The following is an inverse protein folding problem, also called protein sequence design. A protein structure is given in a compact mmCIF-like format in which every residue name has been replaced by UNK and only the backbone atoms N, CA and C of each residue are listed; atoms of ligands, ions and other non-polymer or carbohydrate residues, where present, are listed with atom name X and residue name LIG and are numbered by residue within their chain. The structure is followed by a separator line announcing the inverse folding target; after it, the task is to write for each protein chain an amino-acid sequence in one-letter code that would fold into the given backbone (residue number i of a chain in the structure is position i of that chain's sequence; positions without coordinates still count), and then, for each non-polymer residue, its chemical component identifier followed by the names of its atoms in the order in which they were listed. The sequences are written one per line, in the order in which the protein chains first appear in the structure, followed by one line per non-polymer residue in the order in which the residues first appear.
data_IF_052191678045
#
_entry.id   IF_052191678045
#
_cell.length_a   1.000
_cell.length_b   1.000
_cell.length_c   1.000
_cell.angle_alpha   90.00
_cell.angle_beta   90.00
_cell.angle_gamma   90.00
#
_symmetry.space_group_name_H-M   'P 1'
#
loop_
_entity.id
_entity.type
_entity.pdbx_description
1 polymer ?
#
# COMPACT_ATOMS: atom_id res chain seq x y z
N UNK A 1 3.12 10.33 16.71
CA UNK A 1 2.55 11.76 16.06
C UNK A 1 2.38 12.60 17.25
N UNK A 2 2.76 13.90 17.12
CA UNK A 2 2.20 14.90 18.45
C UNK A 2 0.98 15.28 18.18
N UNK A 3 0.63 16.16 19.12
CA UNK A 3 -0.68 15.91 19.97
C UNK A 3 -1.30 17.29 18.41
N UNK A 4 -0.55 18.67 17.80
CA UNK A 4 -0.99 19.08 16.80
C UNK A 4 -1.08 18.68 15.68
N UNK A 5 -0.34 17.65 15.49
CA UNK A 5 -0.87 17.04 14.18
C UNK A 5 -1.82 16.04 14.09
N UNK A 6 -2.06 15.32 15.53
CA UNK A 6 -3.35 14.53 15.56
C UNK A 6 -4.36 15.86 15.66
N UNK A 7 -4.45 16.80 15.79
CA UNK A 7 -5.48 17.79 16.22
C UNK A 7 -5.40 18.35 14.67
N UNK A 8 -4.56 18.28 13.99
CA UNK A 8 -4.59 19.16 12.56
C UNK A 8 -5.55 17.73 11.50
N UNK A 9 -5.09 16.68 11.75
CA UNK A 9 -5.84 15.41 10.69
C UNK A 9 -7.44 15.57 11.40
N UNK A 10 -7.50 15.52 13.03
CA UNK A 10 -9.06 15.64 13.15
C UNK A 10 -9.92 16.82 12.76
N UNK A 11 -8.93 17.54 12.64
CA UNK A 11 -10.05 18.57 11.86
C UNK A 11 -10.57 18.85 10.68
N UNK A 12 -10.14 17.67 9.70
CA UNK A 12 -10.27 17.35 8.05
C UNK A 12 -11.15 16.37 7.89
N UNK A 13 -11.14 15.19 9.37
CA UNK A 13 -11.53 14.29 9.04
C UNK A 13 -13.53 14.23 8.97
N UNK A 14 -13.73 14.50 8.54
CA UNK A 14 -15.57 14.66 8.34
C UNK A 14 -16.36 13.76 9.14
N UNK A 15 -17.20 14.15 9.85
CA UNK A 15 -18.58 13.19 10.49
C UNK A 15 -19.64 13.20 9.83
N UNK A 16 -19.75 11.91 9.48
CA UNK A 16 -21.23 11.52 8.63
C UNK A 16 -22.39 11.00 9.73
N UNK A 17 -23.59 11.50 9.62
CA UNK A 17 -24.96 10.91 10.32
C UNK A 17 -25.49 10.16 9.19
N UNK A 18 -25.56 8.91 9.73
CA UNK A 18 -26.54 8.25 9.11
C UNK A 18 -27.59 7.27 9.75
N UNK A 19 -29.12 7.82 9.23
CA UNK A 19 -30.46 7.80 9.86
C UNK A 19 -31.00 6.43 9.81
N UNK A 20 -31.81 5.79 10.89
CA UNK A 20 -32.59 4.55 10.13
C UNK A 20 -33.60 4.91 11.37
N UNK A 21 -34.18 3.30 11.04
CA UNK A 21 -35.31 2.83 12.05
C UNK A 21 -34.65 2.66 13.55
N UNK A 22 -33.51 2.52 13.98
CA UNK A 22 -33.28 2.64 14.87
C UNK A 22 -32.69 3.77 15.13
N UNK A 23 -32.68 4.81 14.95
CA UNK A 23 -31.59 6.34 15.42
C UNK A 23 -31.01 6.52 14.39
N UNK A 24 -30.04 7.28 14.73
CA UNK A 24 -28.79 8.24 14.63
C UNK A 24 -27.71 7.45 14.90
N UNK A 25 -26.45 7.10 13.85
CA UNK A 25 -25.72 6.71 14.29
C UNK A 25 -24.31 7.90 13.48
N UNK A 26 -23.24 8.03 14.32
CA UNK A 26 -22.34 8.96 13.24
C UNK A 26 -21.41 7.98 13.49
N UNK A 27 -20.40 8.78 12.48
CA UNK A 27 -19.17 7.85 12.13
C UNK A 27 -18.31 8.52 11.47
N UNK A 28 -16.69 8.74 11.63
CA UNK A 28 -16.04 9.32 10.63
C UNK A 28 -15.78 8.99 9.44
N UNK A 29 -15.54 9.73 8.57
CA UNK A 29 -15.55 9.09 7.33
C UNK A 29 -14.81 7.92 6.72
N UNK A 30 -13.65 7.64 7.17
CA UNK A 30 -12.73 6.44 7.35
C UNK A 30 -13.51 4.98 7.97
N UNK A 31 -13.66 5.13 8.95
CA UNK A 31 -14.92 4.65 9.40
C UNK A 31 -16.96 4.06 8.91
N UNK A 32 -16.85 4.84 8.28
CA UNK A 32 -17.52 5.22 7.23
C UNK A 32 -17.26 4.26 6.23
N UNK A 33 -16.44 4.16 5.27
CA UNK A 33 -16.12 3.65 4.08
C UNK A 33 -15.46 2.70 4.71
N UNK A 34 -14.69 2.15 5.94
CA UNK A 34 -14.48 1.10 6.07
C UNK A 34 -15.59 -0.25 6.11
N UNK A 35 -17.09 0.24 6.44
CA UNK A 35 -18.16 -0.94 6.00
C UNK A 35 -18.51 -0.85 5.00
N UNK A 36 -18.02 -0.31 3.91
CA UNK A 36 -17.87 -0.32 2.50
C UNK A 36 -16.82 -1.15 1.82
N UNK A 37 -16.08 -1.69 2.42
CA UNK A 37 -14.69 -2.44 2.53
C UNK A 37 -13.84 -2.05 1.94
N UNK A 38 -13.64 -0.99 2.09
CA UNK A 38 -12.77 0.18 1.66
C UNK A 38 -12.01 0.86 2.70
N UNK A 39 -10.47 1.05 2.51
CA UNK A 39 -9.50 1.20 3.25
C UNK A 39 -8.44 1.79 2.66
N UNK A 40 -8.41 3.21 3.21
CA UNK A 40 -7.09 4.02 2.71
C UNK A 40 -5.92 4.05 3.52
N UNK A 41 -4.91 3.66 2.49
CA UNK A 41 -3.33 4.03 2.89
C UNK A 41 -2.82 5.23 2.45
N UNK A 42 -3.11 6.59 2.58
CA UNK A 42 -3.05 7.76 2.67
C UNK A 42 -1.61 8.65 2.73
N UNK A 43 -0.75 8.04 3.58
CA UNK A 43 0.02 8.65 4.18
C UNK A 43 1.41 7.48 4.03
N UNK A 44 2.33 8.38 4.47
CA UNK A 44 3.78 7.46 4.59
C UNK A 44 3.54 6.12 5.83
N UNK A 45 4.38 5.19 4.87
CA UNK A 45 3.89 3.42 5.85
C UNK A 45 4.93 3.50 7.17
N UNK A 46 4.38 3.36 8.30
CA UNK A 46 4.89 3.31 9.71
C UNK A 46 4.27 2.03 10.10
N UNK A 47 4.87 1.42 11.64
CA UNK A 47 4.36 0.44 12.33
C UNK A 47 3.04 0.97 12.50
N UNK A 48 2.49 2.47 12.86
CA UNK A 48 0.70 2.61 13.42
C UNK A 48 0.11 2.66 12.05
N UNK A 49 0.43 3.10 10.75
CA UNK A 49 -0.16 2.57 9.86
C UNK A 49 -0.14 1.75 9.42
N UNK A 50 1.23 0.81 9.14
CA UNK A 50 0.50 -0.92 9.49
C UNK A 50 -0.33 -1.66 9.99
N UNK A 51 -0.30 -1.48 11.52
CA UNK A 51 -1.22 -2.19 12.47
C UNK A 51 -2.38 -2.27 12.14
N UNK A 52 -2.74 -0.48 11.92
CA UNK A 52 -4.19 -0.27 11.31
C UNK A 52 -4.84 -0.63 10.22
N UNK A 53 -3.81 -0.88 9.02
CA UNK A 53 -4.25 -1.33 7.72
C UNK A 53 -4.19 -2.53 8.03
N UNK A 54 -3.21 -3.85 8.85
CA UNK A 54 -3.16 -5.10 9.17
C UNK A 54 -4.52 -4.97 10.05
N UNK A 55 -5.24 -4.39 10.87
CA UNK A 55 -6.31 -4.55 11.65
C UNK A 55 -7.67 -4.39 10.59
N UNK A 56 -7.51 -3.45 10.05
CA UNK A 56 -8.74 -3.80 9.31
C UNK A 56 -8.70 -4.61 7.83
N UNK A 57 -7.82 -4.98 7.59
CA UNK A 57 -7.78 -6.40 7.05
C UNK A 57 -8.71 -7.70 7.31
N UNK A 58 -7.99 -7.84 8.58
CA UNK A 58 -8.59 -8.70 9.47
C UNK A 58 -9.78 -8.81 9.75
N UNK A 59 -10.28 -7.95 10.46
CA UNK A 59 -11.43 -7.42 10.49
C UNK A 59 -12.71 -7.46 9.36
N UNK A 60 -12.40 -6.61 8.40
CA UNK A 60 -13.12 -7.17 6.88
C UNK A 60 -12.69 -8.74 6.50
N UNK A 61 -11.83 -9.39 6.68
CA UNK A 61 -12.05 -10.71 6.20
C UNK A 61 -12.70 -12.17 7.17
N UNK A 62 -12.98 -11.06 8.21
CA UNK A 62 -13.44 -12.02 9.55
C UNK A 62 -14.66 -11.93 9.27
N UNK A 63 -15.52 -10.39 8.84
CA UNK A 63 -16.87 -10.21 8.83
C UNK A 63 -17.47 -11.00 7.31
N UNK A 64 -16.73 -10.96 6.00
CA UNK A 64 -16.99 -11.83 5.08
C UNK A 64 -15.78 -11.71 4.18
N UNK A 65 -15.45 -13.21 3.42
CA UNK A 65 -14.25 -13.80 3.26
C UNK A 65 -14.24 -14.08 1.83
N UNK A 66 -15.70 -14.00 1.66
CA UNK A 66 -16.11 -14.04 -0.24
C UNK A 66 -16.28 -12.67 -1.03
N UNK A 67 -16.29 -11.56 -0.31
CA UNK A 67 -16.22 -9.96 -0.97
C UNK A 67 -14.67 -9.50 -0.86
N UNK A 68 -14.63 -8.66 -1.94
CA UNK A 68 -12.99 -8.23 -2.50
C UNK A 68 -13.05 -6.82 -0.84
N UNK A 69 -11.96 -6.57 -1.12
CA UNK A 69 -11.08 -5.44 -0.14
C UNK A 69 -10.44 -4.29 -0.82
N UNK A 70 -10.92 -2.98 -0.87
CA UNK A 70 -10.79 -2.30 -1.66
C UNK A 70 -9.79 -1.30 -1.12
N UNK A 71 -8.28 -1.74 -1.37
CA UNK A 71 -6.93 -0.37 -0.34
C UNK A 71 -6.86 0.22 -1.68
N UNK A 72 -7.11 1.38 -1.16
CA UNK A 72 -6.69 2.83 -1.78
C UNK A 72 -5.54 3.70 -1.76
N UNK A 73 -4.84 3.30 -2.39
CA UNK A 73 -3.47 3.62 -1.53
C UNK A 73 -2.67 5.01 -2.46
N UNK A 74 -2.39 6.45 -1.41
CA UNK A 74 -1.66 7.42 -2.18
C UNK A 74 -0.65 7.89 -1.03
N UNK A 75 0.44 7.08 -1.21
CA UNK A 75 1.42 7.17 -0.02
C UNK A 75 2.75 7.07 -0.89
N UNK A 76 3.73 7.76 -0.25
CA UNK A 76 5.36 7.85 -1.07
C UNK A 76 6.02 6.50 -0.01
N UNK A 77 5.67 5.78 0.30
CA UNK A 77 6.05 4.45 0.51
C UNK A 77 6.51 4.49 2.02
N UNK A 78 7.83 3.63 2.50
CA UNK A 78 8.06 3.95 3.84
C UNK A 78 8.72 2.90 4.48
N UNK A 79 8.36 2.53 5.69
CA UNK A 79 9.31 1.47 6.23
C UNK A 79 9.10 0.29 6.22
N UNK A 80 10.19 -0.50 5.30
CA UNK A 80 10.03 -1.81 4.77
C UNK A 80 8.94 -2.83 5.62
N UNK A 81 9.78 -2.84 7.04
CA UNK A 81 9.35 -4.29 7.47
C UNK A 81 7.65 -4.17 8.13
N UNK A 82 7.22 -2.47 8.06
CA UNK A 82 5.95 -2.26 8.15
C UNK A 82 4.96 -2.67 7.09
N UNK A 83 5.28 -2.12 5.74
CA UNK A 83 4.78 -2.45 4.15
C UNK A 83 4.90 -4.26 5.06
N UNK A 84 5.56 -4.97 4.51
CA UNK A 84 5.41 -6.04 4.83
C UNK A 84 4.47 -6.78 5.67
N UNK A 85 4.63 -6.34 6.48
CA UNK A 85 3.37 -7.12 7.97
C UNK A 85 2.28 -6.64 7.06
N UNK A 86 1.43 -5.57 6.22
CA UNK A 86 0.46 -5.24 5.31
C UNK A 86 0.21 -6.34 4.15
N UNK A 87 1.56 -6.47 3.47
CA UNK A 87 1.62 -7.56 2.26
C UNK A 87 1.16 -9.00 2.76
N UNK A 88 2.32 -9.03 4.17
CA UNK A 88 1.99 -10.91 4.57
C UNK A 88 0.53 -10.50 5.08
N UNK A 89 -0.20 -10.13 5.16
CA UNK A 89 -1.66 -10.10 6.07
C UNK A 89 -2.42 -10.09 4.81
N UNK A 90 -2.49 -9.35 3.47
CA UNK A 90 -3.33 -9.35 2.08
C UNK A 90 -3.00 -10.79 1.65
N UNK A 91 -1.46 -11.54 1.83
CA UNK A 91 -1.89 -12.74 1.55
C UNK A 91 -2.27 -13.99 2.30
N UNK A 92 -2.34 -13.43 3.57
CA UNK A 92 -3.23 -14.51 4.48
C UNK A 92 -4.45 -14.72 4.90
N UNK A 93 -5.30 -13.86 4.12
CA UNK A 93 -6.41 -13.59 4.34
C UNK A 93 -7.10 -14.17 2.75
N UNK A 94 -8.35 -14.35 3.00
CA UNK A 94 -8.94 -14.87 1.97
C UNK A 94 -9.40 -14.24 0.99
N UNK A 95 -10.07 -12.95 1.55
CA UNK A 95 -10.13 -12.00 1.19
C UNK A 95 -9.46 -11.96 -0.29
N UNK A 96 -10.48 -11.36 -1.82
CA UNK A 96 -9.28 -10.49 -2.33
C UNK A 96 -9.00 -8.92 -2.21
N UNK A 97 -7.50 -8.66 -2.42
CA UNK A 97 -7.58 -7.20 -2.21
C UNK A 97 -7.23 -6.60 -3.62
N UNK A 98 -8.04 -5.53 -4.01
CA UNK A 98 -8.13 -5.02 -4.99
C UNK A 98 -7.34 -4.01 -4.35
N UNK A 99 -6.43 -3.13 -5.05
CA UNK A 99 -5.28 -2.02 -4.99
C UNK A 99 -5.55 -1.16 -5.80
N UNK A 100 -5.93 0.32 -5.24
CA UNK A 100 -6.07 1.65 -6.72
C UNK A 100 -5.48 2.78 -5.86
N UNK A 101 -4.32 2.69 -6.77
CA UNK A 101 -3.49 4.52 -7.12
C UNK A 101 -4.44 5.38 -6.92
N UNK A 102 -4.22 6.43 -6.48
CA UNK A 102 -4.45 7.83 -6.32
C UNK A 102 -3.88 8.59 -6.20
N UNK A 103 -3.40 9.65 -6.87
CA UNK A 103 -2.20 10.33 -6.94
C UNK A 103 -0.83 9.73 -6.87
N UNK A 104 -0.11 9.42 -5.65
CA UNK A 104 1.07 8.68 -5.61
C UNK A 104 0.66 7.30 -5.34
N UNK A 105 1.51 6.49 -5.95
CA UNK A 105 2.34 5.01 -5.14
C UNK A 105 3.51 4.64 -5.30
N UNK A 106 4.45 5.23 -4.25
CA UNK A 106 5.93 4.94 -4.57
C UNK A 106 6.54 3.86 -3.64
N UNK A 107 7.93 3.97 -3.84
CA UNK A 107 8.25 2.97 -3.11
C UNK A 107 7.69 1.32 -2.63
N UNK A 108 7.40 1.36 -1.32
CA UNK A 108 6.35 0.16 -0.49
C UNK A 108 4.88 0.54 -1.00
N UNK A 109 4.55 2.01 -1.03
CA UNK A 109 3.62 1.58 -1.78
C UNK A 109 3.26 1.11 -3.03
N UNK A 110 4.53 1.26 -4.11
CA UNK A 110 4.21 1.05 -5.17
C UNK A 110 4.52 -0.68 -5.19
N UNK A 111 5.45 -1.15 -4.10
CA UNK A 111 5.46 -2.49 -3.65
C UNK A 111 3.63 -2.99 -3.59
N UNK A 112 3.20 -2.63 -2.35
CA UNK A 112 1.59 -2.95 -2.04
C UNK A 112 0.69 -2.86 -3.51
N UNK A 113 0.75 -1.50 -4.08
CA UNK A 113 -0.11 -1.38 -5.10
C UNK A 113 0.45 -2.84 -6.26
N UNK A 114 1.16 -3.31 -6.40
CA UNK A 114 1.27 -4.15 -6.81
C UNK A 114 1.62 -5.75 -6.68
N UNK A 115 1.30 -6.23 -5.33
CA UNK A 115 0.55 -7.43 -4.79
C UNK A 115 -0.96 -7.23 -4.07
N UNK A 116 -1.49 -6.45 -5.10
CA UNK A 116 -3.01 -6.97 -4.92
C UNK A 116 -3.25 -7.93 -5.53
N UNK A 117 -4.59 -8.33 -5.24
CA UNK A 117 -5.19 -9.70 -6.24
C UNK A 117 -5.44 -9.27 -8.07
N UNK A 118 -4.14 -10.11 -8.94
CA UNK A 118 -4.25 -10.18 -9.72
C UNK A 118 -5.60 -10.01 -10.94
N UNK A 119 -5.92 -9.17 -11.84
CA UNK A 119 -6.79 -8.76 -12.51
C UNK A 119 -7.40 -7.53 -11.46
N UNK A 120 -7.21 -7.13 -10.09
CA UNK A 120 -7.56 -5.99 -9.64
C UNK A 120 -6.89 -5.32 -9.29
N UNK A 121 -5.81 -4.64 -9.61
CA UNK A 121 -4.77 -3.74 -9.48
C UNK A 121 -4.89 -2.79 -10.18
N UNK A 122 -5.42 -1.37 -9.88
CA UNK A 122 -5.97 -0.52 -10.69
C UNK A 122 -5.16 0.96 -10.44
N UNK A 123 -5.00 1.90 -11.45
CA UNK A 123 -4.55 3.40 -11.21
C UNK A 123 -5.55 4.27 -12.00
N UNK A 124 -5.63 5.82 -11.22
CA UNK A 124 -6.07 6.69 -11.90
C UNK A 124 -5.20 7.53 -12.89
N UNK A 125 -5.79 7.93 -13.85
CA UNK A 125 -5.11 8.02 -15.56
C UNK A 125 -3.95 9.14 -14.94
N UNK A 126 -4.34 9.70 -13.85
CA UNK A 126 -3.37 10.66 -13.34
C UNK A 126 -2.31 10.51 -12.48
N UNK A 127 -2.46 8.97 -11.75
CA UNK A 127 -1.86 8.80 -10.75
C UNK A 127 -0.23 8.59 -11.65
N UNK A 128 0.52 8.54 -9.98
CA UNK A 128 1.96 8.23 -10.32
C UNK A 128 3.09 7.19 -9.79
N UNK A 129 2.86 6.10 -10.27
CA UNK A 129 4.08 5.37 -9.79
C UNK A 129 5.51 5.31 -9.58
N UNK A 130 6.20 4.87 -8.61
CA UNK A 130 7.59 5.18 -8.51
C UNK A 130 8.24 3.95 -7.80
N UNK A 131 9.12 3.07 -8.45
CA UNK A 131 9.75 2.13 -7.78
C UNK A 131 11.40 2.11 -7.77
N UNK A 132 12.07 2.26 -6.81
CA UNK A 132 13.44 1.79 -6.50
C UNK A 132 13.79 0.66 -5.51
N UNK A 133 15.11 0.90 -5.35
CA UNK A 133 15.86 -0.13 -4.46
C UNK A 133 15.67 0.48 -2.88
N UNK A 134 15.71 -0.27 -1.83
CA UNK A 134 15.67 -0.24 -0.46
C UNK A 134 16.50 1.33 -0.19
N UNK A 135 15.97 2.43 0.30
CA UNK A 135 16.90 3.13 1.17
C UNK A 135 17.12 2.61 2.33
N UNK A 136 18.55 2.81 2.81
CA UNK A 136 18.77 2.47 4.29
C UNK A 136 20.44 2.70 4.31
N UNK A 137 20.71 2.61 6.03
CA UNK A 137 22.27 3.33 6.00
C UNK A 137 22.51 2.19 7.64
N UNK A 138 23.51 2.46 8.01
CA UNK A 138 24.46 1.56 9.26
C UNK A 138 25.17 2.88 9.81
N UNK A 139 25.17 2.33 11.36
CA UNK A 139 25.94 3.33 11.99
C UNK A 139 26.38 2.16 13.49
N UNK A 140 27.77 2.20 14.20
CA UNK A 140 27.93 1.91 14.83
C UNK A 140 29.55 1.17 14.82
N UNK A 141 29.87 0.01 15.55
CA UNK A 141 30.92 -0.86 15.23
C UNK A 141 30.99 -1.55 13.78
N UNK A 142 31.98 -1.77 13.35
CA UNK A 142 32.35 -2.52 12.24
C UNK A 142 31.72 -3.63 12.12
N UNK A 143 31.40 -4.71 12.85
CA UNK A 143 30.70 -5.87 12.66
C UNK A 143 28.75 -5.48 12.66
N UNK A 144 28.34 -4.93 13.17
CA UNK A 144 26.65 -3.95 13.36
C UNK A 144 26.81 -3.56 11.73
N UNK A 145 27.66 -2.68 11.00
CA UNK A 145 27.38 -2.14 10.07
C UNK A 145 27.57 -3.16 9.20
N UNK A 146 28.39 -4.42 9.28
CA UNK A 146 28.42 -5.47 8.49
C UNK A 146 27.21 -6.18 8.25
N UNK A 147 26.59 -6.43 9.71
CA UNK A 147 25.05 -6.83 9.84
C UNK A 147 24.14 -6.33 9.18
N UNK A 148 24.14 -4.74 9.19
CA UNK A 148 23.07 -4.09 8.86
C UNK A 148 22.90 -3.75 7.85
N UNK A 149 24.34 -3.97 6.88
CA UNK A 149 24.00 -3.85 5.35
C UNK A 149 23.79 -5.48 4.68
N UNK A 150 24.11 -6.68 5.57
CA UNK A 150 23.51 -8.22 4.65
C UNK A 150 22.36 -8.23 4.70
N UNK A 151 21.64 -7.46 5.59
CA UNK A 151 19.76 -6.85 6.12
C UNK A 151 19.75 -6.54 4.83
N UNK A 152 20.26 -5.47 4.69
CA UNK A 152 19.30 -4.38 3.73
C UNK A 152 19.79 -5.15 2.11
N UNK A 153 20.87 -5.82 1.89
CA UNK A 153 20.87 -6.38 0.73
C UNK A 153 19.76 -7.52 0.39
N UNK A 154 19.83 -8.45 1.83
CA UNK A 154 18.86 -10.02 1.71
C UNK A 154 17.25 -9.22 1.56
N UNK A 155 17.07 -7.53 2.39
CA UNK A 155 15.56 -7.28 1.97
C UNK A 155 15.71 -6.72 0.45
N UNK A 156 16.38 -6.15 0.16
CA UNK A 156 16.73 -5.64 -1.56
C UNK A 156 16.65 -6.77 -2.50
N UNK A 157 16.92 -7.84 -2.29
CA UNK A 157 16.58 -9.04 -3.42
C UNK A 157 15.80 -9.89 -2.86
N UNK A 158 14.76 -10.06 -1.62
CA UNK A 158 13.27 -10.18 -1.77
C UNK A 158 12.33 -9.33 -1.97
N UNK A 159 12.30 -8.43 -2.03
CA UNK A 159 11.77 -7.11 -2.60
C UNK A 159 11.11 -7.40 -4.22
N UNK A 160 12.56 -7.37 -4.90
CA UNK A 160 13.12 -7.46 -6.14
C UNK A 160 12.29 -8.72 -6.70
N UNK A 161 11.95 -9.58 -6.00
CA UNK A 161 11.85 -11.11 -6.53
C UNK A 161 10.28 -11.40 -6.51
N UNK A 162 9.61 -10.83 -5.41
CA UNK A 162 8.19 -10.28 -5.19
C UNK A 162 7.45 -9.65 -6.32
N UNK A 163 8.17 -8.21 -6.50
CA UNK A 163 7.71 -7.23 -7.71
C UNK A 163 7.99 -7.92 -9.17
N UNK A 164 9.10 -8.52 -9.24
CA UNK A 164 9.26 -9.34 -10.65
C UNK A 164 8.51 -10.64 -10.82
N UNK A 165 7.52 -11.19 -9.74
CA UNK A 165 7.04 -12.11 -9.76
C UNK A 165 5.08 -11.50 -10.06
N UNK A 166 5.14 -10.66 -9.12
CA UNK A 166 3.54 -9.45 -9.21
C UNK A 166 3.91 -9.04 -10.29
N UNK A 167 5.14 -8.45 -11.40
CA UNK A 167 4.59 -7.67 -12.44
C UNK A 167 4.64 -8.85 -13.52
N UNK A 168 5.27 -9.53 -13.42
CA UNK A 168 5.52 -10.81 -14.73
C UNK A 168 6.97 -10.72 -15.22
N UNK A 169 7.68 -9.62 -15.07
CA UNK A 169 8.95 -9.43 -15.24
C UNK A 169 9.96 -10.03 -14.80
N UNK A 170 11.18 -10.11 -15.56
CA UNK A 170 12.22 -10.69 -15.39
C UNK A 170 12.90 -10.30 -14.38
N UNK A 171 13.47 -11.03 -13.38
CA UNK A 171 13.87 -10.68 -12.00
C UNK A 171 15.11 -9.07 -12.55
N UNK A 172 16.03 -9.49 -13.94
CA UNK A 172 17.37 -8.35 -13.53
C UNK A 172 16.43 -7.47 -14.38
N UNK A 173 15.52 -7.47 -15.25
CA UNK A 173 15.16 -6.29 -15.25
C UNK A 173 14.14 -5.33 -14.23
N UNK A 174 13.74 -5.93 -13.43
CA UNK A 174 13.08 -5.03 -12.04
C UNK A 174 14.36 -4.35 -11.32
N UNK A 175 15.36 -5.21 -11.12
CA UNK A 175 16.58 -4.99 -10.61
C UNK A 175 17.61 -3.48 -11.15
N UNK A 176 17.38 -4.19 -12.56
CA UNK A 176 17.97 -2.00 -13.35
C UNK A 176 16.98 -1.21 -13.13
N UNK A 177 15.76 -1.20 -13.48
CA UNK A 177 14.79 -0.37 -13.18
C UNK A 177 14.99 0.19 -12.03
N UNK A 178 15.31 -1.08 -10.50
CA UNK A 178 14.88 -0.07 -9.36
C UNK A 178 16.00 0.49 -8.43
N UNK A 179 17.65 0.31 -9.29
CA UNK A 179 18.64 0.90 -8.79
C UNK A 179 18.69 2.33 -8.89
N UNK A 180 17.52 3.05 -9.40
CA UNK A 180 17.33 4.28 -9.04
C UNK A 180 15.62 4.85 -9.37
N UNK A 181 15.22 6.06 -8.60
CA UNK A 181 13.98 6.28 -9.03
C UNK A 181 13.17 6.26 -10.24
N UNK A 182 12.49 5.26 -10.39
CA UNK A 182 12.00 4.93 -11.85
C UNK A 182 10.46 5.04 -11.77
N UNK A 183 9.89 6.29 -12.41
CA UNK A 183 8.81 6.81 -12.71
C UNK A 183 8.12 6.23 -13.63
N UNK A 184 7.36 6.01 -13.92
CA UNK A 184 5.99 5.21 -14.58
C UNK A 184 4.39 6.23 -14.09
N UNK A 185 4.12 6.55 -15.31
CA UNK A 185 2.37 6.95 -15.20
C UNK A 185 1.36 5.65 -15.33
N UNK A 186 0.50 5.96 -15.13
CA UNK A 186 -0.31 5.06 -14.55
C UNK A 186 -0.39 3.71 -15.98
N UNK A 187 -0.53 4.43 -17.18
CA UNK A 187 -0.22 3.35 -18.21
C UNK A 187 1.24 2.97 -18.67
N UNK A 188 1.88 3.40 -18.14
CA UNK A 188 3.13 3.10 -18.48
C UNK A 188 3.93 1.63 -17.33
N UNK A 189 2.70 1.67 -16.24
CA UNK A 189 2.43 0.84 -14.75
C UNK A 189 1.78 -0.55 -15.33
N UNK A 190 0.94 -0.16 -16.20
CA UNK A 190 -0.28 -1.68 -16.13
C UNK A 190 0.90 -2.09 -17.55
N UNK A 191 1.53 -1.17 -18.69
CA UNK A 191 2.22 -2.28 -19.72
C UNK A 191 3.43 -2.95 -18.95
N UNK A 192 4.22 -2.48 -17.72
CA UNK A 192 5.08 -2.63 -16.71
C UNK A 192 4.48 -4.32 -16.25
N UNK A 193 3.24 -4.25 -16.15
CA UNK A 193 2.86 -5.48 -15.19
C UNK A 193 2.32 -4.97 -13.85
N UNK A 194 2.66 -3.55 -13.38
CA UNK A 194 2.52 -3.55 -11.71
C UNK A 194 1.13 -2.99 -11.39
N UNK A 195 0.47 -2.96 -11.96
CA UNK A 195 -1.15 -3.03 -12.05
C UNK A 195 -1.42 -3.51 -13.41
N UNK A 196 -3.03 -4.02 -13.56
CA UNK A 196 -3.54 -4.49 -14.54
C UNK A 196 -4.84 -3.98 -15.71
N UNK A 197 -5.20 -2.25 -14.85
CA UNK A 197 -6.08 -1.50 -15.78
C UNK A 197 -5.82 -0.43 -15.32
N UNK A 198 -5.94 1.33 -15.78
CA UNK A 198 -6.10 2.43 -15.80
C UNK A 198 -7.81 2.02 -15.38
N UNK A 199 -7.85 3.07 -14.69
CA UNK A 199 -9.34 3.11 -14.07
C UNK A 199 -9.70 4.51 -15.21
N UNK A 200 -11.05 3.91 -16.10
CA UNK A 200 -11.45 5.42 -17.44
C UNK A 200 -12.84 5.76 -16.68
N UNK A 201 -12.91 7.11 -17.35
CA UNK A 201 -14.55 7.72 -16.26
C UNK A 201 -15.53 6.76 -17.00
N UNK A 202 -16.48 6.19 -16.58
CA UNK A 202 -17.27 6.02 -17.36
C UNK A 202 -18.67 6.97 -17.16
N UNK A 203 -18.72 7.44 -18.75
CA UNK A 203 -19.80 8.84 -18.72
C UNK A 203 -21.55 8.13 -18.79
#
# INVERSE_FOLDING_TARGET
MDQETYMKIMGYVPTVIEASSRGERSFDIFSRLLRERIIFLGTEIDDDVANSVVAQLLLLDSENSEKDIMLYINSPGGVITAGMAIYDTMNLIKSDVSTICLGEAASMGAFLLSAGTKGKRMALPSARIMIHQPLGGAQGQATDIELEAKEILRMKEMLIEIMAENSGQPYDKVKEDCERDHYLSAAEACQYGLIDKVVERTH
#
